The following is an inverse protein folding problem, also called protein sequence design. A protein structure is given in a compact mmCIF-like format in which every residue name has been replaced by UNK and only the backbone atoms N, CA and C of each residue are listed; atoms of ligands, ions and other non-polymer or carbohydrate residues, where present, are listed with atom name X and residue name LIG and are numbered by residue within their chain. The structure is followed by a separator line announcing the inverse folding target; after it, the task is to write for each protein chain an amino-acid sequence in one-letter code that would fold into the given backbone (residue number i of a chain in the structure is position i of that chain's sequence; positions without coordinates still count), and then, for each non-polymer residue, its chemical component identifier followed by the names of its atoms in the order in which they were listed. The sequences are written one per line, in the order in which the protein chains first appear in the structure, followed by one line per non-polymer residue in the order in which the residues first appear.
data_IF_060765779463
#
_entry.id   IF_060765779463
#
_cell.length_a   1.000
_cell.length_b   1.000
_cell.length_c   1.000
_cell.angle_alpha   90.00
_cell.angle_beta   90.00
_cell.angle_gamma   90.00
#
_symmetry.space_group_name_H-M   'P 1'
#
loop_
_entity.id
_entity.type
_entity.pdbx_description
1 polymer ?
#
# COMPACT_ATOMS: atom_id res chain seq x y z
N UNK A 1 -8.84 -12.08 22.68
CA UNK A 1 -9.49 -13.46 21.77
C UNK A 1 -8.15 -13.68 20.40
N UNK A 2 -7.48 -14.41 20.16
CA UNK A 2 -6.89 -14.16 19.20
C UNK A 2 -7.42 -15.04 17.79
N UNK A 3 -7.44 -14.42 16.73
CA UNK A 3 -8.08 -14.95 15.65
C UNK A 3 -7.28 -15.95 15.15
N UNK A 4 -7.73 -17.08 14.71
CA UNK A 4 -6.44 -17.77 14.04
C UNK A 4 -5.82 -17.16 12.96
N UNK A 5 -4.38 -17.49 12.63
CA UNK A 5 -4.14 -17.39 11.48
C UNK A 5 -4.59 -17.83 9.93
N UNK A 6 -4.61 -19.05 10.39
CA UNK A 6 -5.93 -19.38 9.05
C UNK A 6 -6.78 -18.62 8.45
N UNK A 7 -7.82 -17.93 9.44
CA UNK A 7 -8.49 -16.88 9.08
C UNK A 7 -8.20 -15.60 8.31
N UNK A 8 -6.72 -15.44 8.60
CA UNK A 8 -6.01 -13.76 8.37
C UNK A 8 -5.86 -14.47 7.03
N UNK A 9 -4.76 -15.34 5.92
CA UNK A 9 -4.68 -15.71 4.86
C UNK A 9 -5.49 -16.54 4.31
N UNK A 10 -6.89 -16.68 4.37
CA UNK A 10 -8.01 -16.40 3.66
C UNK A 10 -8.51 -15.34 3.43
N UNK A 11 -8.34 -14.17 4.39
CA UNK A 11 -8.88 -13.08 4.00
C UNK A 11 -8.51 -12.19 3.54
N UNK A 12 -6.67 -12.31 2.98
CA UNK A 12 -5.51 -11.58 2.53
C UNK A 12 -5.97 -12.22 0.68
N UNK A 13 -6.48 -13.53 0.82
CA UNK A 13 -7.02 -13.84 -0.63
C UNK A 13 -7.69 -14.06 -0.97
N UNK A 14 -9.23 -13.88 -0.27
CA UNK A 14 -10.06 -13.39 -0.62
C UNK A 14 -10.50 -11.88 -1.29
N UNK A 15 -9.85 -10.88 -0.29
CA UNK A 15 -9.36 -9.62 -1.19
C UNK A 15 -8.40 -9.23 -2.35
N UNK A 16 -7.20 -10.08 -2.22
CA UNK A 16 -6.44 -10.25 -3.41
C UNK A 16 -7.15 -10.99 -4.55
N UNK A 17 -8.67 -11.75 -4.71
CA UNK A 17 -9.20 -12.45 -5.69
C UNK A 17 -10.42 -11.29 -5.93
N UNK A 18 -10.68 -10.25 -4.68
CA UNK A 18 -11.16 -9.05 -5.47
C UNK A 18 -10.72 -8.34 -6.55
N UNK A 19 -9.50 -7.84 -6.05
CA UNK A 19 -8.90 -7.03 -7.40
C UNK A 19 -8.24 -7.57 -8.89
N UNK A 20 -7.91 -9.12 -8.61
CA UNK A 20 -8.16 -9.51 -9.86
C UNK A 20 -9.06 -9.36 -11.16
N UNK A 21 -10.49 -9.21 -10.76
CA UNK A 21 -11.40 -8.46 -11.96
C UNK A 21 -11.48 -7.47 -12.10
N UNK A 22 -10.93 -6.17 -11.30
CA UNK A 22 -11.02 -4.75 -11.23
C UNK A 22 -9.49 -4.81 -12.28
N UNK A 23 -8.23 -5.49 -12.67
CA UNK A 23 -7.45 -5.49 -13.21
C UNK A 23 -7.37 -4.40 -14.74
N UNK A 24 -7.25 -3.80 -15.06
CA UNK A 24 -7.53 -3.45 -16.52
C UNK A 24 -5.87 -3.71 -16.79
N UNK A 25 -5.75 -4.08 -18.11
CA UNK A 25 -4.09 -4.49 -18.38
C UNK A 25 -3.52 -2.99 -19.66
N UNK A 26 -4.63 -2.14 -19.67
CA UNK A 26 -4.59 -1.19 -20.75
C UNK A 26 -4.24 0.25 -19.86
N UNK A 27 -4.82 0.33 -18.06
CA UNK A 27 -4.08 0.77 -16.95
C UNK A 27 -2.50 0.50 -16.45
N UNK A 28 -2.47 -0.72 -16.58
CA UNK A 28 -0.85 -1.09 -16.22
C UNK A 28 -0.11 -0.93 -17.06
N UNK A 29 -0.19 -1.19 -18.44
CA UNK A 29 0.78 -0.20 -19.48
C UNK A 29 1.05 1.08 -19.33
N UNK A 30 0.01 2.00 -18.85
CA UNK A 30 0.15 3.02 -18.63
C UNK A 30 0.89 3.29 -17.56
N UNK A 31 0.83 2.92 -16.11
CA UNK A 31 1.31 3.15 -15.38
C UNK A 31 2.66 2.64 -15.55
N UNK A 32 3.49 1.77 -16.55
CA UNK A 32 4.49 0.83 -16.49
C UNK A 32 5.62 2.14 -17.05
N UNK A 33 4.47 3.04 -18.08
CA UNK A 33 5.37 3.91 -18.57
C UNK A 33 5.68 5.64 -18.14
N UNK A 34 5.05 5.25 -16.47
CA UNK A 34 5.45 6.30 -15.64
C UNK A 34 6.71 5.68 -14.35
N UNK A 35 7.18 4.80 -14.50
CA UNK A 35 7.82 3.98 -14.12
C UNK A 35 7.75 3.29 -12.70
N UNK A 36 6.46 3.25 -12.86
CA UNK A 36 6.07 1.89 -11.99
C UNK A 36 6.59 0.62 -11.95
N UNK A 37 6.91 0.24 -11.04
CA UNK A 37 6.80 -1.79 -11.56
C UNK A 37 6.03 -2.52 -11.96
N UNK A 38 5.89 -3.07 -13.04
CA UNK A 38 4.69 -3.35 -13.27
C UNK A 38 4.70 -4.68 -13.10
N UNK A 39 5.84 -5.54 -12.65
CA UNK A 39 5.85 -6.89 -12.52
C UNK A 39 5.30 -7.48 -11.75
N UNK A 40 4.37 -6.50 -10.54
CA UNK A 40 3.34 -6.75 -9.17
C UNK A 40 2.39 -5.46 -9.77
N UNK A 41 2.42 -4.90 -10.74
CA UNK A 41 0.84 -4.25 -11.28
C UNK A 41 -0.06 -5.19 -11.47
N UNK A 42 -1.45 -4.87 -10.81
CA UNK A 42 -2.47 -5.67 -11.79
C UNK A 42 -3.18 -4.64 -12.91
N UNK A 43 -2.73 -2.81 -12.51
CA UNK A 43 -3.77 -2.02 -13.15
C UNK A 43 -4.98 -1.63 -12.71
N UNK A 44 -5.54 -1.68 -11.14
CA UNK A 44 -6.15 -1.15 -10.47
C UNK A 44 -6.24 0.14 -10.06
N UNK A 45 -7.43 1.17 -10.71
CA UNK A 45 -7.37 2.69 -10.36
C UNK A 45 -7.73 2.65 -9.25
N UNK A 46 -6.81 4.13 -8.35
CA UNK A 46 -7.53 4.44 -7.67
C UNK A 46 -8.88 4.31 -6.83
N UNK A 47 -9.96 4.93 -7.86
CA UNK A 47 -11.27 4.64 -7.44
C UNK A 47 -12.10 3.17 -7.07
N UNK A 48 -11.72 2.43 -7.71
CA UNK A 48 -11.86 1.19 -7.02
C UNK A 48 -11.40 0.71 -5.71
N UNK A 49 -9.96 1.29 -5.44
CA UNK A 49 -9.60 0.78 -4.83
C UNK A 49 -9.90 1.29 -3.41
N UNK A 50 -10.34 2.80 -3.56
CA UNK A 50 -10.69 3.46 -2.84
C UNK A 50 -12.56 2.83 -2.31
N UNK A 51 -13.15 2.43 -3.06
CA UNK A 51 -14.69 1.98 -2.57
C UNK A 51 -14.14 0.37 -2.53
N UNK A 52 -13.29 -0.56 -2.33
CA UNK A 52 -13.24 -1.43 -2.11
C UNK A 52 -12.70 -1.19 -0.41
N UNK A 53 -11.56 -0.17 -0.10
CA UNK A 53 -11.18 0.29 1.08
C UNK A 53 -12.55 0.53 2.20
N UNK A 54 -13.57 1.05 1.63
CA UNK A 54 -14.81 1.42 2.30
C UNK A 54 -15.44 0.55 2.66
N UNK A 55 -15.83 -0.62 1.92
CA UNK A 55 -16.10 -2.13 2.23
C UNK A 55 -15.68 -2.81 2.84
N UNK A 56 -14.17 -2.80 3.15
CA UNK A 56 -13.11 -3.58 4.01
C UNK A 56 -13.55 -2.93 5.33
N UNK A 57 -13.54 -1.52 5.48
CA UNK A 57 -12.98 -0.90 6.73
C UNK A 57 -11.85 -0.75 7.18
N UNK A 58 -11.29 -0.87 8.49
CA UNK A 58 -9.95 -0.22 9.04
C UNK A 58 -9.68 -1.64 10.01
N UNK A 59 -8.63 -2.48 9.07
CA UNK A 59 -8.32 -3.29 9.92
C UNK A 59 -6.59 -3.78 9.64
N UNK A 60 -6.08 -3.58 10.57
CA UNK A 60 -4.74 -3.35 10.58
C UNK A 60 -4.12 -4.66 10.50
N UNK A 61 -4.55 -5.96 11.27
CA UNK A 61 -4.03 -7.32 10.80
C UNK A 61 -4.32 -7.55 9.51
N UNK A 62 -5.44 -7.31 8.40
CA UNK A 62 -5.53 -7.12 7.09
C UNK A 62 -4.22 -6.22 6.41
N UNK A 63 -4.08 -4.90 6.35
CA UNK A 63 -3.64 -4.13 6.20
C UNK A 63 -2.24 -4.72 6.11
N UNK A 64 -1.63 -5.55 7.38
CA UNK A 64 -0.15 -6.10 7.62
C UNK A 64 -0.35 -7.57 5.99
N UNK A 65 -1.32 -8.02 6.36
CA UNK A 65 -1.52 -9.16 5.08
C UNK A 65 -1.32 -8.80 3.74
N UNK A 66 -1.79 -7.81 3.64
CA UNK A 66 -2.02 -7.16 1.92
C UNK A 66 -0.54 -6.72 1.67
N UNK A 67 0.06 -6.01 2.44
CA UNK A 67 1.37 -5.22 2.14
C UNK A 67 2.62 -6.85 2.14
N UNK A 68 2.63 -7.47 2.86
CA UNK A 68 3.34 -8.43 2.76
C UNK A 68 3.14 -9.20 1.55
N UNK A 69 1.72 -9.46 0.68
CA UNK A 69 1.70 -10.04 -0.16
C UNK A 69 2.16 -9.65 -1.69
N UNK A 70 3.19 -8.16 -1.40
CA UNK A 70 3.93 -7.49 -2.02
C UNK A 70 3.34 -7.24 -3.68
N UNK A 71 2.00 -7.53 -3.59
CA UNK A 71 1.38 -6.54 -5.06
C UNK A 71 0.94 -5.42 -4.87
N UNK A 72 0.91 -4.66 -6.11
CA UNK A 72 1.10 -3.44 -6.24
C UNK A 72 -0.18 -2.59 -5.36
N UNK A 73 -1.37 -3.04 -5.96
CA UNK A 73 -2.45 -2.01 -5.56
C UNK A 73 -2.81 -2.97 -4.28
N UNK A 74 -2.73 -4.07 -3.90
CA UNK A 74 -2.56 -4.49 -2.47
C UNK A 74 -1.85 -4.21 -1.28
N UNK A 75 -0.70 -3.49 -1.45
CA UNK A 75 -0.17 -2.07 -0.95
C UNK A 75 -0.64 -1.01 -0.84
N UNK A 76 -0.82 -0.73 -2.14
CA UNK A 76 -2.05 0.91 -1.91
C UNK A 76 -3.27 0.51 -0.97
N UNK A 77 -3.64 -0.56 -0.99
CA UNK A 77 -4.98 -1.02 -0.53
C UNK A 77 -4.74 -1.16 1.10
N UNK A 78 -3.63 -1.57 1.61
CA UNK A 78 -2.74 -1.67 2.83
C UNK A 78 -2.53 -0.55 3.29
N UNK A 79 -2.57 0.71 2.67
CA UNK A 79 -2.59 2.17 3.13
C UNK A 79 -3.78 2.64 3.80
N UNK A 80 -5.33 2.12 2.69
CA UNK A 80 -6.10 3.11 2.89
C UNK A 80 -6.92 1.78 3.69
N UNK A 81 -6.76 0.51 4.49
CA UNK A 81 -7.31 0.18 5.36
C UNK A 81 -6.49 -0.11 6.85
N UNK A 82 -5.49 0.39 7.07
CA UNK A 82 -4.60 0.25 8.03
C UNK A 82 -5.15 1.59 8.89
N UNK A 83 -4.86 0.80 10.24
CA UNK A 83 -5.33 1.52 11.46
C UNK A 83 -4.08 2.45 12.24
N UNK A 84 -4.83 3.75 11.99
CA UNK A 84 -3.67 4.84 12.69
C UNK A 84 -3.27 4.69 14.13
N UNK A 85 -4.62 4.22 14.95
CA UNK A 85 -4.04 4.09 16.38
C UNK A 85 -2.98 2.76 16.84
N UNK A 86 -2.86 2.09 15.77
CA UNK A 86 -1.99 0.63 15.83
C UNK A 86 -0.56 0.99 14.79
N UNK A 87 -0.62 2.29 14.40
CA UNK A 87 0.60 2.04 13.33
C UNK A 87 1.70 2.40 14.35
N UNK A 88 2.87 1.27 14.57
CA UNK A 88 3.97 1.50 14.99
C UNK A 88 5.25 2.53 14.44
N UNK A 89 6.63 2.98 15.04
CA UNK A 89 7.57 3.20 14.44
C UNK A 89 8.13 2.04 13.93
N UNK A 90 8.17 0.98 14.50
CA UNK A 90 8.70 -0.44 13.62
C UNK A 90 8.10 -1.04 12.13
N UNK A 91 6.56 -0.94 12.35
CA UNK A 91 5.86 -1.29 11.64
C UNK A 91 6.24 -0.15 10.09
N UNK A 92 6.49 0.81 10.77
CA UNK A 92 6.47 1.66 9.46
C UNK A 92 7.25 1.84 9.26
N UNK A 93 8.88 1.85 10.09
CA UNK A 93 10.51 1.82 9.20
C UNK A 93 10.16 0.84 8.09
N UNK A 94 9.76 -0.22 8.59
CA UNK A 94 9.86 -1.72 7.47
C UNK A 94 9.07 -1.41 6.36
N UNK A 95 7.77 -0.84 6.61
CA UNK A 95 6.98 -0.44 5.04
C UNK A 95 7.93 0.28 4.43
N UNK A 96 8.34 1.72 4.88
CA UNK A 96 9.44 2.73 4.09
C UNK A 96 10.58 1.67 3.67
N UNK A 97 10.93 0.84 4.33
CA UNK A 97 11.75 -0.31 3.77
C UNK A 97 12.01 -0.88 2.94
N UNK A 98 10.46 -1.22 2.65
CA UNK A 98 10.07 -2.11 0.99
C UNK A 98 9.32 -1.54 0.26
N UNK A 99 9.25 0.11 0.41
CA UNK A 99 8.45 0.70 -0.81
C UNK A 99 9.48 1.14 -1.74
N UNK A 100 9.13 -0.16 -3.35
CA UNK A 100 9.52 -0.05 -4.09
C UNK A 100 9.11 0.74 -5.63
N UNK A 101 7.53 1.53 -5.16
CA UNK A 101 6.66 2.72 -6.31
C UNK A 101 6.40 3.64 -5.50
N UNK A 102 6.31 4.92 -6.74
CA UNK A 102 6.23 5.77 -6.62
C UNK A 102 5.10 6.48 -5.77
N UNK A 103 4.70 5.56 -6.84
CA UNK A 103 2.54 6.14 -6.45
C UNK A 103 2.19 4.96 -4.79
N UNK A 104 2.78 4.14 -4.68
CA UNK A 104 2.69 3.33 -3.92
C UNK A 104 2.96 4.14 -2.60
N UNK A 105 3.84 5.25 -2.31
CA UNK A 105 5.21 5.48 -1.42
C UNK A 105 4.08 6.69 -1.29
N UNK A 106 3.64 7.90 -2.32
CA UNK A 106 2.75 8.57 -2.30
C UNK A 106 1.20 8.53 -1.59
N UNK A 107 0.89 7.26 -1.94
CA UNK A 107 -0.35 6.90 -1.50
C UNK A 107 -0.24 6.95 0.48
N UNK A 108 0.97 5.87 0.85
CA UNK A 108 1.57 5.64 2.24
C UNK A 108 1.60 6.77 2.93
N UNK A 109 2.12 8.30 2.02
CA UNK A 109 2.02 9.30 2.46
C UNK A 109 0.63 10.03 2.83
N UNK A 110 0.13 10.20 1.76
CA UNK A 110 -1.17 10.63 1.72
C UNK A 110 -2.26 9.99 2.62
N UNK A 111 -2.35 8.92 2.62
CA UNK A 111 -3.32 7.64 3.43
C UNK A 111 -3.02 7.47 4.75
N UNK A 112 -1.42 7.57 5.18
CA UNK A 112 -1.32 7.42 6.68
C UNK A 112 0.01 8.10 6.92
N UNK A 113 0.77 8.36 6.33
CA UNK A 113 1.98 8.91 7.68
C UNK A 113 1.63 10.00 7.71
N UNK A 114 1.03 10.97 6.71
CA UNK A 114 0.50 12.61 7.20
C UNK A 114 -0.20 12.63 8.40
N UNK A 115 -1.19 11.20 8.80
CA UNK A 115 -2.04 11.39 10.05
C UNK A 115 -1.64 10.91 11.09
N UNK A 116 -0.24 10.15 11.31
CA UNK A 116 0.50 9.70 12.51
C UNK A 116 1.10 10.60 12.89
N UNK A 117 0.79 10.67 14.74
CA UNK A 117 1.39 11.53 15.63
C UNK A 117 2.53 11.64 15.81
N UNK A 118 3.46 12.97 16.31
CA UNK A 118 4.76 13.12 16.94
C UNK A 118 5.96 13.27 15.41
N UNK A 119 6.64 12.85 15.81
CA UNK A 119 7.97 13.50 14.77
C UNK A 119 7.66 12.47 13.54
N UNK A 120 7.07 11.07 13.70
CA UNK A 120 7.27 10.15 12.75
C UNK A 120 6.93 10.34 11.18
N UNK A 121 5.84 11.75 10.84
CA UNK A 121 5.57 12.02 9.49
C UNK A 121 6.60 13.06 9.11
N UNK A 122 7.19 13.60 9.92
CA UNK A 122 8.14 14.36 9.61
C UNK A 122 9.63 13.72 9.16
N UNK A 123 10.19 12.52 9.81
CA UNK A 123 10.95 11.53 9.45
C UNK A 123 10.82 10.95 7.74
N UNK A 124 10.04 11.09 7.60
CA UNK A 124 9.69 9.62 6.57
C UNK A 124 9.67 10.62 5.43
N UNK A 125 9.10 11.96 5.44
CA UNK A 125 8.56 12.53 4.21
C UNK A 125 10.24 13.50 3.42
N UNK A 126 11.23 12.90 4.43
CA UNK A 126 12.54 13.18 4.44
C UNK A 126 13.38 11.93 3.77
N UNK A 127 12.80 10.39 4.22
CA UNK A 127 13.59 9.71 3.76
C UNK A 127 13.43 8.95 2.42
N UNK A 128 12.08 9.02 2.05
CA UNK A 128 11.17 8.91 0.75
C UNK A 128 11.83 9.94 0.09
N UNK A 129 12.76 10.75 0.52
CA UNK A 129 13.31 12.15 -0.98
C UNK A 129 14.79 11.67 -0.88
N UNK A 130 15.41 11.05 0.39
CA UNK A 130 16.84 10.88 0.04
C UNK A 130 16.68 9.10 -0.74
N UNK A 131 15.89 8.19 -0.37
CA UNK A 131 16.26 7.25 -1.69
C UNK A 131 15.33 7.62 -2.76
N UNK A 132 16.62 7.33 -3.62
CA UNK A 132 16.01 8.00 -4.81
C UNK A 132 15.27 7.21 -5.50
N UNK A 133 13.78 7.04 -5.08
CA UNK A 133 12.69 6.95 -5.91
C UNK A 133 12.13 7.99 -7.12
N UNK A 134 12.35 9.44 -6.49
CA UNK A 134 12.20 10.55 -7.11
C UNK A 134 13.33 10.79 -7.71
N UNK A 135 14.48 9.77 -7.56
CA UNK A 135 15.84 10.29 -8.01
C UNK A 135 16.00 9.09 -10.03
N UNK A 136 15.38 8.07 -9.47
CA UNK A 136 15.94 7.12 -10.76
C UNK A 136 14.01 7.66 -12.18
N UNK A 137 13.77 8.57 -11.40
CA UNK A 137 12.63 8.81 -12.33
C UNK A 137 12.97 10.42 -12.75
N UNK A 138 14.33 10.55 -13.70
CA UNK A 138 14.72 11.52 -14.08
C UNK A 138 13.97 13.03 -14.38
N UNK A 139 13.32 13.88 -13.44
CA UNK A 139 13.90 15.38 -13.79
C UNK A 139 14.79 15.92 -13.55
#
# INVERSE_FOLDING_TARGET
MQKPAMFRASRVESVLGELGPLADPGYRDRLAKFGSHPAKALGVTMPQLRKLAKSLGRDQELALGLWESGVHEARILATLVAELGQMTVAIADAWVGELDSWDVCDQACTNLFRHCPGPMGRRWFGLVRSRSLCGKLGL
#
